data_IF_393303336271
#
_entry.id   IF_393303336271
#
_cell.length_a   1.000
_cell.length_b   1.000
_cell.length_c   1.000
_cell.angle_alpha   90.00
_cell.angle_beta   90.00
_cell.angle_gamma   90.00
#
_symmetry.space_group_name_H-M   'P 1'
#
loop_
_entity.id
_entity.type
_entity.pdbx_description
1 polymer ?
#
# COMPACT_ATOMS: atom_id res chain seq x y z
N UNK A 1 -0.44 3.02 -17.21
CA UNK A 1 -0.95 4.38 -16.90
C UNK A 1 -1.17 4.38 -18.51
N UNK A 2 -0.80 4.06 -20.00
CA UNK A 2 -1.26 4.58 -20.86
C UNK A 2 -2.48 4.54 -21.53
N UNK A 3 -3.33 2.97 -20.75
CA UNK A 3 -4.47 2.55 -21.14
C UNK A 3 -5.47 3.21 -20.46
N UNK A 4 -4.81 4.21 -19.48
CA UNK A 4 -6.16 4.94 -18.91
C UNK A 4 -6.23 6.28 -19.18
N UNK A 5 -4.37 7.12 -20.06
CA UNK A 5 -4.83 8.30 -20.52
C UNK A 5 -6.26 8.12 -21.64
N UNK A 6 -5.92 6.87 -22.33
CA UNK A 6 -6.80 6.86 -23.47
C UNK A 6 -8.20 6.36 -23.26
N UNK A 7 -8.97 6.20 -21.98
CA UNK A 7 -9.74 5.54 -21.61
C UNK A 7 -10.53 6.92 -20.94
N UNK A 8 -9.62 7.31 -19.80
CA UNK A 8 -10.40 8.45 -19.18
C UNK A 8 -10.85 9.59 -19.91
N UNK A 9 -10.48 10.35 -21.24
CA UNK A 9 -10.97 11.52 -21.58
C UNK A 9 -12.44 10.62 -22.21
N UNK A 10 -12.68 9.35 -22.16
CA UNK A 10 -14.14 9.13 -22.97
C UNK A 10 -15.32 8.59 -21.66
N UNK A 11 -14.90 8.90 -20.49
CA UNK A 11 -15.37 8.96 -19.27
C UNK A 11 -16.74 10.25 -18.79
N UNK A 12 -17.56 9.98 -18.51
CA UNK A 12 -18.08 10.65 -17.90
C UNK A 12 -17.89 11.27 -17.01
N UNK A 13 -17.70 12.40 -16.46
CA UNK A 13 -17.33 13.16 -15.00
C UNK A 13 -17.50 12.27 -14.29
N UNK A 14 -18.51 12.09 -14.03
CA UNK A 14 -19.09 10.98 -12.57
C UNK A 14 -18.26 9.57 -12.46
N UNK A 15 -17.80 9.03 -13.58
CA UNK A 15 -17.32 7.92 -13.77
C UNK A 15 -15.53 8.29 -13.52
N UNK A 16 -15.20 9.32 -13.86
CA UNK A 16 -14.01 10.01 -13.58
C UNK A 16 -13.59 10.14 -12.36
N UNK A 17 -14.63 10.41 -11.58
CA UNK A 17 -14.60 10.38 -10.08
C UNK A 17 -14.30 9.20 -9.48
N UNK A 18 -15.32 8.44 -9.90
CA UNK A 18 -14.61 7.11 -9.06
C UNK A 18 -13.66 6.04 -9.54
N UNK A 19 -12.83 6.33 -10.48
CA UNK A 19 -12.17 5.31 -11.21
C UNK A 19 -10.43 6.22 -10.03
N UNK A 20 -9.71 5.63 -9.40
CA UNK A 20 -8.39 5.29 -8.32
C UNK A 20 -7.29 4.87 -9.03
N UNK A 21 -6.33 5.04 -9.52
CA UNK A 21 -4.70 4.75 -9.80
C UNK A 21 -4.20 4.26 -8.33
N UNK A 22 -3.67 2.59 -8.39
CA UNK A 22 -2.50 2.47 -7.58
C UNK A 22 -1.34 2.15 -7.94
N UNK A 23 -0.23 2.28 -7.13
CA UNK A 23 0.91 1.77 -7.55
C UNK A 23 0.99 0.47 -7.66
N UNK A 24 2.00 -0.40 -7.97
CA UNK A 24 2.24 -1.20 -8.63
C UNK A 24 4.04 -1.48 -8.37
N UNK A 25 4.36 -2.80 -7.92
CA UNK A 25 6.02 -3.41 -7.69
C UNK A 25 6.61 -3.85 -8.83
N UNK A 26 5.81 -3.99 -9.82
CA UNK A 26 6.47 -4.80 -11.08
C UNK A 26 6.52 -3.46 -12.55
N UNK A 27 5.38 -2.90 -12.02
CA UNK A 27 5.38 -1.82 -13.30
C UNK A 27 5.27 -0.37 -12.69
N UNK A 28 4.33 0.20 -12.42
CA UNK A 28 4.27 1.83 -12.30
C UNK A 28 4.13 2.12 -10.84
N UNK A 29 5.41 2.73 -10.09
CA UNK A 29 5.64 3.05 -8.83
C UNK A 29 5.15 4.29 -8.38
N UNK A 30 5.16 5.31 -7.15
CA UNK A 30 4.50 5.88 -6.72
C UNK A 30 4.79 7.35 -7.97
N UNK A 31 6.20 7.52 -8.17
CA UNK A 31 6.71 8.81 -8.78
C UNK A 31 5.83 8.32 -10.16
N UNK A 32 5.21 7.66 -11.18
CA UNK A 32 4.86 7.35 -11.64
C UNK A 32 3.26 7.42 -11.70
N UNK A 33 2.83 7.51 -11.07
CA UNK A 33 1.59 7.55 -10.28
C UNK A 33 0.99 8.71 -10.07
N UNK A 34 2.03 9.94 -9.69
CA UNK A 34 2.11 11.06 -9.21
C UNK A 34 1.54 12.11 -10.28
N UNK A 35 2.12 11.73 -11.12
CA UNK A 35 2.03 11.96 -12.86
C UNK A 35 0.31 12.73 -13.05
N UNK A 36 -0.18 11.56 -12.39
CA UNK A 36 -1.77 11.45 -12.69
C UNK A 36 -2.47 11.78 -12.12
N UNK A 37 -2.35 12.67 -10.63
CA UNK A 37 -2.90 13.16 -9.64
C UNK A 37 -3.95 14.30 -9.87
N UNK A 38 -3.45 14.52 -11.14
CA UNK A 38 -4.22 16.22 -11.13
C UNK A 38 -5.29 15.45 -11.97
N UNK A 39 -5.58 14.11 -12.83
CA UNK A 39 -6.75 13.99 -13.34
C UNK A 39 -7.48 12.91 -12.63
N UNK A 40 -6.66 11.84 -11.52
CA UNK A 40 -7.09 10.94 -10.81
C UNK A 40 -7.08 10.49 -9.44
N UNK A 41 -7.89 10.22 -8.52
CA UNK A 41 -7.16 9.81 -7.38
C UNK A 41 -6.57 8.61 -7.14
N UNK A 42 -5.62 9.37 -6.69
CA UNK A 42 -4.09 7.82 -6.30
C UNK A 42 -4.03 7.20 -4.91
N UNK A 43 -4.44 5.97 -5.14
CA UNK A 43 -4.10 5.07 -3.86
C UNK A 43 -2.46 4.38 -3.93
N UNK A 44 -1.96 4.70 -2.55
CA UNK A 44 -0.95 4.42 -1.94
C UNK A 44 -1.40 3.06 -1.69
N UNK A 45 -0.69 1.91 -2.05
CA UNK A 45 -0.51 0.87 -1.34
C UNK A 45 0.80 1.15 -1.21
N UNK A 46 1.30 0.72 0.24
CA UNK A 46 2.42 0.75 0.80
C UNK A 46 3.30 -0.68 0.69
N UNK A 47 2.59 -1.63 1.04
CA UNK A 47 3.30 -2.71 0.58
C UNK A 47 3.74 -3.05 -1.20
N UNK A 48 3.23 -3.07 -1.95
CA UNK A 48 3.89 -2.87 -3.37
C UNK A 48 5.11 -1.53 -3.33
N UNK A 49 5.40 -0.30 -2.84
CA UNK A 49 5.99 0.89 -2.38
C UNK A 49 7.10 -0.62 -1.79
N UNK A 50 6.94 -0.40 -0.59
CA UNK A 50 8.29 -1.54 0.10
C UNK A 50 8.96 -2.41 -1.03
N UNK A 51 8.17 -3.07 -1.35
CA UNK A 51 8.37 -4.51 -2.09
C UNK A 51 9.29 -3.67 -3.34
N UNK A 52 9.09 -2.55 -3.64
CA UNK A 52 9.51 -2.46 -5.19
C UNK A 52 11.02 -1.12 -4.57
N UNK A 53 10.61 -0.54 -3.75
CA UNK A 53 12.27 0.08 -3.14
C UNK A 53 12.55 -0.41 -2.17
N UNK A 54 12.09 -0.74 -1.23
CA UNK A 54 12.84 -1.34 0.58
C UNK A 54 12.52 -0.15 1.04
N UNK A 55 11.78 0.63 0.80
CA UNK A 55 11.16 2.06 1.21
C UNK A 55 9.85 1.58 1.99
N UNK A 56 9.92 2.04 3.30
CA UNK A 56 9.07 2.59 4.05
C UNK A 56 9.08 3.61 4.64
N UNK A 57 7.83 4.58 3.59
CA UNK A 57 7.18 5.54 2.93
C UNK A 57 6.48 6.07 4.40
N UNK A 58 6.54 7.17 4.87
CA UNK A 58 6.41 7.68 6.01
C UNK A 58 4.98 8.73 5.48
N UNK A 59 3.63 8.95 6.50
CA UNK A 59 2.64 10.08 6.52
C UNK A 59 2.93 11.24 5.95
N UNK A 60 4.08 11.57 6.56
CA UNK A 60 4.78 13.17 6.74
C UNK A 60 5.42 13.23 5.49
N UNK A 61 5.50 12.31 4.11
CA UNK A 61 6.40 12.23 2.75
C UNK A 61 6.09 13.41 2.04
N UNK A 62 6.76 13.93 1.09
CA UNK A 62 5.65 14.84 0.16
C UNK A 62 5.26 14.39 -0.53
N UNK A 63 5.36 12.92 -1.44
CA UNK A 63 5.11 12.04 -2.07
C UNK A 63 3.46 11.46 -1.53
N UNK A 64 3.32 11.46 -0.36
CA UNK A 64 2.08 11.13 0.34
C UNK A 64 0.93 12.49 0.21
N UNK A 65 1.56 13.38 0.53
CA UNK A 65 0.72 15.10 0.65
C UNK A 65 0.21 15.09 -1.00
N UNK A 66 1.45 14.85 -1.75
CA UNK A 66 0.55 14.86 -3.62
C UNK A 66 -0.62 13.96 -3.23
N UNK A 67 -0.53 12.41 -3.10
CA UNK A 67 -1.45 11.43 -3.06
C UNK A 67 -2.95 12.04 -2.39
N UNK A 68 -3.07 12.64 -1.42
CA UNK A 68 -3.84 13.10 -0.50
C UNK A 68 -4.18 14.29 -1.32
N UNK A 69 -3.77 15.19 -1.75
CA UNK A 69 -4.36 16.29 -2.88
C UNK A 69 -5.14 15.74 -3.93
N UNK A 70 -4.79 15.00 -4.47
CA UNK A 70 -5.77 13.98 -5.72
C UNK A 70 -6.93 13.26 -5.28
N UNK A 71 -7.27 13.43 -3.50
CA UNK A 71 -8.58 12.63 -3.75
C UNK A 71 -9.41 14.42 -3.63
N UNK A 72 -8.82 15.20 -3.74
CA UNK A 72 -9.76 16.79 -3.65
C UNK A 72 -10.97 17.04 -2.44
N UNK A 73 -9.99 16.76 -1.31
CA UNK A 73 -10.82 16.76 -0.04
C UNK A 73 -11.71 16.17 0.28
N UNK A 74 -11.74 14.81 -0.55
CA UNK A 74 -12.66 13.26 0.46
C UNK A 74 -11.28 12.76 1.10
N UNK A 75 -11.32 11.77 2.37
CA UNK A 75 -10.21 11.08 2.91
C UNK A 75 -9.59 9.99 1.54
N UNK A 76 -8.61 10.08 1.57
CA UNK A 76 -7.88 8.76 0.89
C UNK A 76 -7.55 7.28 1.48
N UNK A 77 -7.88 6.47 0.64
CA UNK A 77 -7.52 5.34 1.38
C UNK A 77 -6.56 4.69 0.34
N UNK A 78 -5.38 4.21 1.60
CA UNK A 78 -4.51 3.42 1.35
C UNK A 78 -4.52 1.73 1.25
N UNK A 79 -3.89 1.12 0.22
CA UNK A 79 -3.85 -0.27 0.89
C UNK A 79 -2.70 -0.33 1.39
N UNK A 80 -2.63 -1.78 2.30
CA UNK A 80 -1.73 -2.61 3.25
C UNK A 80 -2.02 -3.83 3.07
N UNK A 81 -0.89 -4.75 3.12
CA UNK A 81 -0.54 -6.11 2.90
C UNK A 81 0.52 -6.42 3.67
N UNK A 82 0.70 -7.32 4.34
CA UNK A 82 2.15 -7.74 4.56
C UNK A 82 2.95 -9.32 3.83
N UNK A 83 4.30 -9.18 4.09
CA UNK A 83 4.89 -10.35 3.24
C UNK A 83 3.76 -11.56 3.92
N UNK A 84 4.04 -13.09 3.46
CA UNK A 84 3.49 -13.68 4.10
C UNK A 84 4.47 -14.19 4.92
N UNK A 85 3.57 -14.88 6.48
CA UNK A 85 4.52 -15.67 7.56
C UNK A 85 4.99 -17.02 7.15
N UNK A 86 4.70 -17.63 6.27
CA UNK A 86 5.70 -19.32 5.71
C UNK A 86 6.29 -18.99 5.06
N UNK A 87 6.38 -17.42 4.66
CA UNK A 87 8.11 -17.45 3.63
C UNK A 87 8.73 -16.61 4.74
N UNK A 88 8.55 -15.86 5.54
CA UNK A 88 9.44 -15.08 6.65
C UNK A 88 8.97 -15.76 7.55
N UNK A 89 9.39 -17.12 8.05
CA UNK A 89 9.11 -18.38 9.54
C UNK A 89 10.03 -16.80 10.33
N UNK A 90 11.36 -17.18 10.13
CA UNK A 90 12.12 -16.79 11.21
C UNK A 90 12.11 -15.13 11.98
N UNK A 91 11.27 -14.33 11.32
CA UNK A 91 11.56 -13.16 10.61
C UNK A 91 10.72 -12.24 12.55
N UNK A 92 11.45 -11.83 13.34
CA UNK A 92 11.10 -11.10 14.29
C UNK A 92 9.52 -10.86 14.63
N UNK A 93 8.62 -10.57 14.54
CA UNK A 93 6.93 -10.22 14.72
C UNK A 93 7.13 -8.28 14.94
N UNK A 94 8.42 -8.14 15.67
CA UNK A 94 8.18 -6.79 16.42
C UNK A 94 9.47 -5.94 15.59
N UNK A 95 10.20 -6.63 14.42
CA UNK A 95 10.89 -5.90 13.85
C UNK A 95 10.80 -5.94 12.30
N UNK A 96 10.41 -4.32 11.72
CA UNK A 96 10.60 -4.25 10.08
C UNK A 96 11.35 -5.10 8.97
N UNK A 97 10.73 -5.85 8.20
CA UNK A 97 11.79 -6.37 7.35
C UNK A 97 12.50 -5.36 6.46
N UNK A 98 13.87 -5.76 6.06
CA UNK A 98 14.85 -4.71 5.65
C UNK A 98 14.86 -5.59 4.24
N UNK A 99 14.67 -5.17 3.49
CA UNK A 99 14.55 -5.26 1.98
C UNK A 99 15.87 -6.53 1.33
N UNK A 100 17.32 -5.47 1.70
CA UNK A 100 18.44 -5.33 1.26
C UNK A 100 18.37 -7.08 1.55
N UNK A 101 18.51 -6.65 3.42
CA UNK A 101 19.12 -8.29 4.05
C UNK A 101 18.21 -9.20 3.31
N UNK A 102 16.99 -9.23 3.53
CA UNK A 102 16.26 -10.33 2.79
C UNK A 102 16.67 -10.62 1.21
N UNK A 103 17.43 -9.52 0.54
CA UNK A 103 18.04 -10.36 -0.63
C UNK A 103 18.80 -10.85 -0.78
N UNK A 104 19.55 -10.26 -0.01
CA UNK A 104 21.02 -10.92 0.53
C UNK A 104 21.04 -12.27 1.12
N UNK A 105 19.82 -12.52 1.85
CA UNK A 105 19.42 -14.14 2.46
C UNK A 105 19.19 -14.56 0.89
N UNK A 106 19.09 -14.30 0.12
CA UNK A 106 18.70 -15.01 -1.25
C UNK A 106 16.81 -14.53 -1.28
N UNK A 107 16.26 -14.58 -0.71
CA UNK A 107 14.73 -13.79 -1.32
C UNK A 107 14.94 -13.13 -2.74
N UNK A 108 13.40 -13.16 -2.43
CA UNK A 108 13.21 -12.59 -4.03
C UNK A 108 11.29 -12.21 -3.55
N UNK A 109 11.49 -10.81 -4.32
CA UNK A 109 10.42 -9.54 -4.70
C UNK A 109 9.28 -10.41 -4.73
N UNK A 110 9.45 -11.20 -5.83
CA UNK A 110 8.56 -12.36 -6.14
C UNK A 110 7.38 -13.01 -5.06
N UNK A 111 8.49 -13.63 -4.30
CA UNK A 111 8.29 -13.65 -2.83
C UNK A 111 7.41 -12.79 -1.63
N UNK A 112 8.25 -12.00 -1.66
CA UNK A 112 7.80 -10.74 -0.70
C UNK A 112 6.43 -10.22 -0.73
N UNK A 113 6.02 -9.87 -2.34
CA UNK A 113 5.02 -9.61 -2.64
C UNK A 113 3.57 -10.14 -2.08
N UNK A 114 3.48 -11.23 -2.11
CA UNK A 114 2.56 -12.23 -1.64
C UNK A 114 2.36 -11.65 -0.52
N UNK A 115 0.49 -11.31 -0.43
CA UNK A 115 -0.15 -11.27 1.09
C UNK A 115 -0.10 -12.56 1.93
N UNK A 116 -0.46 -11.98 3.02
CA UNK A 116 -0.32 -13.48 4.21
C UNK A 116 -2.11 -13.34 4.48
N UNK A 117 -2.05 -14.59 5.26
CA UNK A 117 -3.73 -14.28 6.09
C UNK A 117 -3.84 -13.58 7.01
N UNK A 118 -3.34 -13.50 7.73
CA UNK A 118 -3.17 -12.22 8.73
C UNK A 118 -1.94 -11.34 8.58
N UNK A 119 -2.45 -10.04 9.47
CA UNK A 119 -1.48 -8.93 9.76
C UNK A 119 -0.78 -9.38 10.67
N UNK A 120 0.38 -10.38 10.44
CA UNK A 120 1.49 -10.69 11.56
C UNK A 120 2.34 -10.14 12.32
N UNK A 121 2.47 -9.27 11.51
CA UNK A 121 4.00 -8.14 12.03
C UNK A 121 3.50 -7.36 12.66
N UNK A 122 3.74 -7.08 14.07
CA UNK A 122 3.33 -5.97 14.66
C UNK A 122 4.18 -4.82 14.09
N UNK A 123 5.60 -4.32 14.11
CA UNK A 123 6.09 -3.56 13.26
C UNK A 123 5.63 -3.23 12.16
N UNK A 124 5.25 -3.67 11.17
CA UNK A 124 4.67 -3.62 9.67
C UNK A 124 3.47 -3.45 9.92
N UNK A 125 2.36 -3.36 10.91
CA UNK A 125 1.02 -3.35 11.45
C UNK A 125 1.38 -1.45 12.26
N UNK A 126 2.63 -1.32 12.64
CA UNK A 126 2.42 -0.12 13.52
C UNK A 126 2.80 1.22 12.67
N UNK A 127 3.53 0.74 11.77
CA UNK A 127 4.07 1.67 10.52
C UNK A 127 2.55 1.92 9.56
N UNK A 128 1.85 1.11 9.16
CA UNK A 128 0.64 1.07 8.28
C UNK A 128 -0.29 2.29 8.93
N UNK A 129 -0.48 1.50 10.96
CA UNK A 129 -1.58 2.00 11.30
C UNK A 129 -1.55 3.92 11.80
N UNK A 130 0.36 4.12 11.51
CA UNK A 130 0.40 5.59 11.25
C UNK A 130 0.21 6.11 10.53
N UNK A 131 -0.46 5.87 9.44
CA UNK A 131 -1.50 6.61 8.41
C UNK A 131 -2.90 6.92 8.93
N UNK A 132 -3.45 6.40 9.88
CA UNK A 132 -5.00 5.96 10.08
C UNK A 132 -5.51 7.39 10.42
N UNK A 133 -4.94 8.46 10.99
CA UNK A 133 -5.19 10.05 11.40
C UNK A 133 -5.51 11.02 9.74
N UNK A 134 -4.92 10.24 8.63
CA UNK A 134 -5.00 11.05 7.80
C UNK A 134 -5.77 10.29 6.27
N UNK A 135 -5.66 9.20 6.36
CA UNK A 135 -6.40 7.69 5.19
C UNK A 135 -6.98 6.74 5.85
N UNK A 136 -8.08 5.98 4.85
CA UNK A 136 -8.88 5.13 5.35
C UNK A 136 -7.47 3.72 5.01
N UNK A 137 -7.50 2.84 6.03
CA UNK A 137 -6.46 1.63 5.43
C UNK A 137 -7.50 0.63 4.89
N UNK A 138 -7.31 0.10 3.93
CA UNK A 138 -7.82 -1.11 3.41
C UNK A 138 -6.76 -2.54 3.74
N UNK A 139 -7.36 -3.17 4.59
CA UNK A 139 -6.49 -4.50 4.51
C UNK A 139 -6.72 -5.45 3.56
N UNK A 140 -5.35 -5.77 2.57
CA UNK A 140 -5.56 -6.93 1.26
C UNK A 140 -4.92 -8.06 2.02
N UNK A 141 -5.99 -9.23 2.43
CA UNK A 141 -5.16 -10.12 3.25
C UNK A 141 -6.11 -11.17 2.84
N UNK A 142 -5.64 -12.48 2.55
CA UNK A 142 -6.45 -13.93 2.28
C UNK A 142 -7.66 -13.91 2.96
N UNK A 143 -7.11 -13.96 4.51
CA UNK A 143 -8.60 -13.77 5.29
C UNK A 143 -9.28 -12.70 5.39
N UNK A 144 -9.24 -12.26 4.38
CA UNK A 144 -10.16 -10.65 4.08
C UNK A 144 -10.55 -10.30 5.38
N UNK A 145 -12.08 -9.86 5.72
CA UNK A 145 -12.76 -9.08 6.78
C UNK A 145 -12.15 -9.71 8.21
N UNK A 146 -11.98 -11.01 8.16
CA UNK A 146 -11.26 -11.66 9.57
C UNK A 146 -10.03 -11.01 9.79
N UNK A 147 -9.17 -10.78 8.86
CA UNK A 147 -7.73 -10.12 9.44
C UNK A 147 -8.07 -8.65 9.39
N UNK A 148 -8.94 -7.76 9.02
CA UNK A 148 -9.41 -6.29 9.27
C UNK A 148 -9.81 -6.12 10.90
N UNK A 149 -10.84 -7.19 11.14
CA UNK A 149 -11.32 -7.53 12.56
C UNK A 149 -10.20 -7.80 13.26
N UNK A 150 -9.40 -8.65 13.53
CA UNK A 150 -8.15 -8.71 14.62
C UNK A 150 -7.07 -7.35 14.36
N UNK A 151 -6.60 -7.26 12.98
CA UNK A 151 -5.97 -5.82 13.36
C UNK A 151 -6.73 -5.30 14.59
N UNK A 152 -8.06 -4.45 13.64
CA UNK A 152 -8.47 -3.78 14.65
C UNK A 152 -8.74 -3.66 16.55
N UNK A 153 -8.90 -4.68 16.67
CA UNK A 153 -9.15 -6.02 17.75
C UNK A 153 -7.85 -5.30 18.67
N UNK A 154 -6.72 -5.57 17.97
CA UNK A 154 -5.01 -5.51 18.22
C UNK A 154 -4.78 -3.66 19.06
N UNK A 155 -5.36 -2.85 17.75
CA UNK A 155 -5.18 -1.41 18.08
C UNK A 155 -6.13 -1.10 19.61
N UNK A 156 -7.14 -1.91 19.91
CA UNK A 156 -7.92 -1.20 20.96
C UNK A 156 -7.69 -1.91 22.28
N UNK A 157 -6.70 -2.22 22.61
CA UNK A 157 -5.85 -2.68 23.49
C UNK A 157 -5.29 -1.69 24.34
#
# INVERSE_FOLDING_TARGET
PAGILNVHPRLSPEARNTITIENDENSWGIDASLELGHKLALVLDIHHHWVKTGEYIQPTDDRFSRIVDSWRGVRPVIHYSVSREDILIDHDVNTLPNMDELLDQGYKKQKLRAHSDYMWNNAVNDWALSFNDIADIMVESKAKNLASIKLFESTNK
#
